data_IF_792861235126
#
_entry.id   IF_792861235126
#
_cell.length_a   1.000
_cell.length_b   1.000
_cell.length_c   1.000
_cell.angle_alpha   90.00
_cell.angle_beta   90.00
_cell.angle_gamma   90.00
#
_symmetry.space_group_name_H-M   'P 1'
#
loop_
_entity.id
_entity.type
_entity.pdbx_description
1 polymer ?
#
# COMPACT_ATOMS: atom_id res chain seq x y z
N UNK A 1 -57.13 -23.60 1.35
CA UNK A 1 -57.74 -23.42 2.49
C UNK A 1 -57.26 -21.79 3.07
N UNK A 2 -57.73 -20.49 2.86
CA UNK A 2 -58.31 -19.70 2.69
C UNK A 2 -58.64 -19.53 4.37
N UNK A 3 -57.80 -18.22 4.44
CA UNK A 3 -58.11 -17.40 5.41
C UNK A 3 -56.47 -16.04 5.79
N UNK A 4 -56.83 -15.00 5.30
CA UNK A 4 -57.24 -13.91 5.26
C UNK A 4 -57.66 -13.15 6.52
N UNK A 5 -57.40 -11.88 6.51
CA UNK A 5 -57.60 -10.73 7.60
C UNK A 5 -56.97 -10.23 8.36
N UNK A 6 -56.47 -8.71 8.49
CA UNK A 6 -57.03 -7.44 8.23
C UNK A 6 -56.94 -6.35 8.97
N UNK A 7 -56.19 -5.32 8.23
CA UNK A 7 -55.25 -4.02 9.20
C UNK A 7 -56.20 -3.54 10.50
N UNK A 8 -56.17 -2.52 11.32
CA UNK A 8 -56.29 -2.00 11.67
C UNK A 8 -54.90 -0.36 11.79
N UNK A 9 -55.30 1.01 11.72
CA UNK A 9 -55.16 1.87 11.40
C UNK A 9 -55.57 2.52 12.98
N UNK A 10 -55.12 3.34 13.26
CA UNK A 10 -55.48 4.59 14.20
C UNK A 10 -54.41 5.59 14.13
N UNK A 11 -54.51 6.89 13.88
CA UNK A 11 -53.98 8.29 14.61
C UNK A 11 -54.24 9.13 15.40
N UNK A 12 -53.86 10.11 15.54
CA UNK A 12 -53.76 11.15 16.09
C UNK A 12 -53.54 11.19 17.64
N UNK A 13 -53.42 12.36 18.60
CA UNK A 13 -53.08 13.89 18.08
C UNK A 13 -52.83 14.65 19.39
N UNK A 14 -51.90 15.62 19.19
CA UNK A 14 -51.82 17.29 19.46
C UNK A 14 -51.77 17.16 21.28
N UNK A 15 -50.65 18.08 21.61
CA UNK A 15 -50.99 19.63 21.94
C UNK A 15 -49.93 20.04 22.76
N UNK A 16 -49.18 20.88 22.66
CA UNK A 16 -48.80 22.16 22.70
C UNK A 16 -49.29 22.43 24.21
N UNK A 17 -47.98 23.16 24.32
CA UNK A 17 -48.00 23.81 26.17
C UNK A 17 -46.73 24.85 26.43
N UNK A 18 -46.89 26.14 25.60
CA UNK A 18 -45.63 26.99 26.81
C UNK A 18 -45.58 27.15 27.94
N UNK A 19 -44.38 27.58 28.39
CA UNK A 19 -44.08 29.17 29.16
C UNK A 19 -42.84 29.18 30.02
N UNK A 20 -42.05 30.01 29.75
CA UNK A 20 -41.08 31.20 29.99
C UNK A 20 -40.18 30.86 31.78
N UNK A 21 -39.15 31.10 31.98
CA UNK A 21 -38.50 32.27 32.64
C UNK A 21 -37.22 31.88 32.82
N UNK A 22 -36.20 32.99 32.94
CA UNK A 22 -35.51 33.41 33.48
C UNK A 22 -34.60 33.01 35.03
N UNK A 23 -33.70 33.25 34.68
CA UNK A 23 -32.31 33.86 34.46
C UNK A 23 -31.09 33.52 35.08
N UNK A 24 -29.83 34.12 34.72
CA UNK A 24 -28.73 34.85 35.41
C UNK A 24 -27.72 33.56 35.85
N UNK A 25 -26.47 33.51 35.30
CA UNK A 25 -25.65 34.22 35.96
C UNK A 25 -24.19 33.86 34.78
N UNK A 26 -23.40 34.28 34.52
CA UNK A 26 -22.11 34.99 34.13
C UNK A 26 -21.02 33.73 34.75
N UNK A 27 -19.58 33.33 34.47
CA UNK A 27 -18.36 33.45 34.59
C UNK A 27 -17.53 33.05 33.20
N UNK A 28 -16.96 34.20 32.76
CA UNK A 28 -15.15 33.50 32.34
C UNK A 28 -15.04 32.38 31.50
N UNK A 29 -14.94 33.06 30.22
CA UNK A 29 -14.17 32.61 28.77
C UNK A 29 -12.73 33.34 29.05
N UNK A 30 -11.54 32.17 29.01
CA UNK A 30 -10.37 33.28 28.70
C UNK A 30 -10.46 33.85 27.55
N UNK A 31 -9.96 34.86 27.30
CA UNK A 31 -9.58 35.56 25.44
C UNK A 31 -8.07 34.97 24.69
N UNK A 32 -8.65 34.59 23.68
CA UNK A 32 -7.86 34.35 22.34
C UNK A 32 -6.65 35.83 22.05
N UNK A 33 -5.48 35.12 21.64
CA UNK A 33 -4.52 36.52 21.03
C UNK A 33 -4.77 36.98 20.13
N UNK A 34 -4.28 37.66 18.97
CA UNK A 34 -4.72 39.27 18.38
C UNK A 34 -4.05 38.47 16.81
N UNK A 35 -4.92 38.53 15.63
CA UNK A 35 -4.77 38.37 14.11
C UNK A 35 -3.55 39.10 14.04
N UNK A 36 -2.61 38.47 13.39
CA UNK A 36 -1.58 39.02 12.30
C UNK A 36 -2.61 38.97 10.43
N UNK A 37 -1.77 40.28 10.19
CA UNK A 37 -2.42 40.70 8.74
C UNK A 37 -2.12 39.68 7.31
N UNK A 38 -2.93 39.62 6.12
CA UNK A 38 -2.90 38.89 5.20
C UNK A 38 -1.53 39.19 4.36
N UNK A 39 -0.57 38.45 3.87
CA UNK A 39 0.08 38.77 3.24
C UNK A 39 -0.39 38.71 1.31
N UNK A 40 0.20 39.58 1.20
CA UNK A 40 -0.11 39.73 -0.49
C UNK A 40 0.70 38.76 -1.30
N UNK A 41 0.83 37.86 -2.04
CA UNK A 41 1.95 37.37 -2.65
C UNK A 41 1.28 37.83 -4.12
N UNK A 42 1.48 38.59 -5.29
CA UNK A 42 1.58 38.64 -6.76
C UNK A 42 2.55 37.39 -7.22
N UNK A 43 1.85 36.89 -8.21
CA UNK A 43 2.32 35.85 -9.49
C UNK A 43 4.01 36.15 -9.93
N UNK A 44 4.20 34.77 -10.03
CA UNK A 44 5.02 34.96 -10.66
C UNK A 44 5.44 33.08 -11.19
N UNK A 45 5.51 33.19 -12.74
CA UNK A 45 5.62 31.97 -13.82
C UNK A 45 6.97 31.39 -13.60
N UNK A 46 6.89 29.90 -13.24
CA UNK A 46 8.31 29.25 -13.57
C UNK A 46 8.57 28.55 -14.57
N UNK A 47 9.35 29.23 -15.66
CA UNK A 47 10.06 28.31 -16.47
C UNK A 47 10.63 27.40 -16.41
N UNK A 48 11.29 26.59 -17.09
CA UNK A 48 11.64 24.93 -17.26
C UNK A 48 12.85 24.72 -16.50
N UNK A 49 13.53 24.09 -15.45
CA UNK A 49 14.68 23.61 -14.83
C UNK A 49 14.54 22.68 -14.32
N UNK A 50 14.58 21.37 -14.40
CA UNK A 50 14.68 19.91 -13.71
C UNK A 50 16.12 19.59 -13.56
N UNK A 51 17.16 20.50 -12.60
CA UNK A 51 18.13 19.72 -11.79
C UNK A 51 17.75 18.65 -10.51
N UNK A 52 18.19 17.33 -11.34
CA UNK A 52 18.01 17.05 -9.99
C UNK A 52 19.09 16.33 -8.97
N UNK A 53 17.79 17.30 -8.35
CA UNK A 53 18.39 17.38 -6.34
C UNK A 53 18.40 15.80 -6.16
N UNK A 54 20.00 15.29 -5.79
CA UNK A 54 20.53 14.33 -5.31
C UNK A 54 19.57 14.65 -3.78
N UNK A 55 18.89 13.94 -2.41
CA UNK A 55 17.62 14.05 -1.51
C UNK A 55 19.09 13.60 -0.78
N UNK A 56 18.92 14.91 0.18
CA UNK A 56 19.88 15.06 1.43
C UNK A 56 19.37 14.08 2.79
N UNK A 57 19.99 12.89 3.05
CA UNK A 57 19.72 11.94 3.51
C UNK A 57 19.58 12.53 5.35
N UNK A 58 18.44 12.43 5.73
CA UNK A 58 18.16 12.80 6.86
C UNK A 58 18.63 12.28 8.18
N UNK A 59 19.73 12.02 8.97
CA UNK A 59 20.36 12.01 9.51
C UNK A 59 20.18 11.55 11.34
N UNK A 60 18.92 11.04 11.97
CA UNK A 60 18.47 11.28 13.09
C UNK A 60 19.12 10.37 14.03
N UNK A 61 20.34 9.86 14.89
CA UNK A 61 20.47 8.84 15.93
C UNK A 61 19.57 9.04 16.61
N UNK A 62 19.09 8.02 17.13
CA UNK A 62 18.49 8.46 18.51
C UNK A 62 19.19 7.06 18.94
N UNK A 63 19.71 8.03 20.44
CA UNK A 63 20.85 7.48 21.30
C UNK A 63 19.82 7.08 22.83
N UNK A 64 19.66 5.90 22.78
CA UNK A 64 19.30 5.31 23.97
C UNK A 64 20.39 5.28 25.00
N UNK A 65 20.62 5.58 26.41
CA UNK A 65 21.60 5.70 27.11
C UNK A 65 21.95 4.68 27.88
N UNK A 66 21.46 3.45 27.26
CA UNK A 66 22.08 1.63 27.82
C UNK A 66 22.85 1.28 26.87
N UNK A 67 23.45 1.71 25.90
CA UNK A 67 25.39 1.44 25.90
C UNK A 67 24.39 0.28 24.29
N UNK A 68 23.38 0.29 24.02
CA UNK A 68 22.48 -0.44 23.04
C UNK A 68 22.53 0.70 21.64
N UNK A 69 22.80 0.15 20.84
CA UNK A 69 22.92 0.75 19.57
C UNK A 69 21.88 0.70 18.68
N UNK A 70 20.81 1.82 18.22
CA UNK A 70 19.76 1.35 17.70
C UNK A 70 20.00 2.36 16.11
N UNK A 71 20.81 2.09 15.14
CA UNK A 71 20.80 2.77 14.14
C UNK A 71 19.54 2.56 13.16
N UNK A 72 18.98 3.85 13.13
CA UNK A 72 17.85 4.28 12.10
C UNK A 72 17.82 4.99 10.76
N UNK A 73 17.99 4.22 9.44
CA UNK A 73 18.40 4.94 8.30
C UNK A 73 17.07 5.23 7.53
N UNK A 74 16.65 6.58 6.72
CA UNK A 74 15.65 6.45 5.40
C UNK A 74 16.33 6.94 4.61
N UNK A 75 15.73 6.55 3.58
CA UNK A 75 16.33 7.03 1.77
C UNK A 75 14.90 6.78 1.05
N UNK A 76 14.18 8.23 0.29
CA UNK A 76 13.28 7.88 -0.75
C UNK A 76 14.01 6.90 -2.08
N UNK A 77 12.93 6.25 -2.42
CA UNK A 77 13.60 5.19 -3.59
C UNK A 77 11.87 4.43 -3.75
N UNK A 78 11.71 4.19 -5.08
CA UNK A 78 11.00 3.48 -5.49
C UNK A 78 9.14 4.02 -5.03
N UNK A 79 9.66 5.37 -4.84
CA UNK A 79 8.02 6.22 -5.16
C UNK A 79 7.50 6.06 -3.57
N UNK A 80 8.31 5.86 -2.66
CA UNK A 80 8.04 5.70 -1.36
C UNK A 80 9.39 5.53 -0.45
N UNK A 81 9.18 5.75 0.94
CA UNK A 81 10.68 6.01 2.14
C UNK A 81 10.79 4.48 2.27
N UNK A 82 11.91 4.09 2.36
CA UNK A 82 12.79 3.22 2.67
C UNK A 82 13.44 3.41 3.99
N UNK A 83 12.94 2.37 4.86
CA UNK A 83 13.52 2.89 6.50
C UNK A 83 14.40 1.70 6.98
N UNK A 84 15.29 1.72 6.93
CA UNK A 84 16.27 0.55 7.82
C UNK A 84 16.61 0.87 9.65
N UNK A 85 15.98 0.27 10.24
CA UNK A 85 16.45 -0.25 11.52
C UNK A 85 17.38 -1.13 11.72
N UNK A 86 18.64 -1.22 12.83
CA UNK A 86 19.58 -2.11 13.05
C UNK A 86 20.10 -2.20 14.38
N UNK A 87 20.25 -2.93 14.86
CA UNK A 87 19.94 -3.29 16.29
C UNK A 87 21.88 -4.01 16.62
N UNK A 88 22.04 -3.40 18.08
CA UNK A 88 23.31 -4.25 18.18
C UNK A 88 24.53 -4.44 17.52
N UNK A 89 25.03 -3.62 16.54
CA UNK A 89 25.70 -2.92 15.89
C UNK A 89 26.35 -1.76 15.95
N UNK A 90 28.12 -1.16 15.67
CA UNK A 90 29.03 -0.45 15.53
C UNK A 90 27.67 0.44 14.68
N UNK A 91 27.78 2.15 14.45
CA UNK A 91 27.02 3.18 14.22
C UNK A 91 27.72 2.95 12.54
N UNK A 92 28.93 3.06 12.43
CA UNK A 92 29.84 3.16 11.19
C UNK A 92 29.59 1.72 10.22
N UNK A 93 29.35 1.01 11.12
CA UNK A 93 29.29 -0.60 9.93
C UNK A 93 27.69 -0.54 9.75
N UNK A 94 26.86 0.04 10.43
CA UNK A 94 25.30 0.29 10.44
C UNK A 94 25.17 0.62 9.20
N UNK A 95 25.79 2.12 8.78
CA UNK A 95 25.92 3.13 7.82
C UNK A 95 26.54 2.18 6.42
N UNK A 96 26.84 1.36 6.78
CA UNK A 96 28.13 1.21 5.27
C UNK A 96 26.88 0.05 4.47
N UNK A 97 26.12 -0.79 5.03
CA UNK A 97 25.76 -1.95 4.68
C UNK A 97 23.63 -1.20 4.53
N UNK A 98 23.78 -0.02 5.20
CA UNK A 98 22.73 0.61 4.90
C UNK A 98 22.77 1.33 3.17
N UNK A 99 23.73 2.14 3.11
CA UNK A 99 24.09 2.42 1.92
C UNK A 99 23.87 1.19 0.30
N UNK A 100 24.17 0.20 1.17
CA UNK A 100 24.66 -0.97 0.25
C UNK A 100 22.96 -1.37 -0.22
N UNK A 101 22.06 -1.29 0.64
CA UNK A 101 20.89 -1.30 0.63
C UNK A 101 20.05 -0.63 -0.08
N UNK A 102 20.59 0.47 0.20
CA UNK A 102 19.76 1.93 -0.95
C UNK A 102 20.10 1.50 -2.21
N UNK A 103 21.35 1.25 -2.24
CA UNK A 103 21.65 1.10 -3.97
C UNK A 103 20.87 -0.07 -4.54
N UNK A 104 20.56 -1.17 -3.90
CA UNK A 104 20.15 -1.99 -4.29
C UNK A 104 18.56 -2.10 -4.53
N UNK A 105 18.00 -1.54 -3.30
CA UNK A 105 16.89 -0.72 -4.22
C UNK A 105 16.61 0.44 -5.12
N UNK A 106 17.80 1.13 -5.62
CA UNK A 106 17.97 1.99 -6.40
C UNK A 106 18.08 1.02 -7.88
N UNK A 107 19.06 -0.14 -7.87
CA UNK A 107 19.26 -0.69 -9.08
C UNK A 107 17.99 -1.95 -9.76
N UNK A 108 17.06 -2.23 -8.17
CA UNK A 108 15.57 -2.64 -8.84
C UNK A 108 15.07 -1.68 -9.11
N UNK A 109 14.76 -0.58 -9.20
CA UNK A 109 14.03 1.18 -9.35
C UNK A 109 13.89 0.84 -10.85
N UNK A 110 15.55 1.13 -11.32
CA UNK A 110 16.09 0.70 -12.34
C UNK A 110 15.66 -0.17 -13.79
N UNK A 111 15.56 -1.16 -13.12
CA UNK A 111 15.06 -2.85 -13.49
C UNK A 111 13.64 -2.27 -13.79
N UNK A 112 12.61 -2.01 -12.65
CA UNK A 112 11.45 -2.61 -12.80
C UNK A 112 10.08 -1.11 -13.46
N UNK A 113 10.92 -0.07 -12.74
CA UNK A 113 10.12 1.40 -13.21
C UNK A 113 9.21 1.38 -14.45
N UNK A 114 7.86 1.73 -14.14
CA UNK A 114 7.35 2.10 -15.53
C UNK A 114 7.45 3.36 -15.78
N UNK A 115 8.14 4.25 -15.09
CA UNK A 115 8.29 5.55 -14.86
C UNK A 115 8.89 6.27 -16.00
N UNK A 116 10.48 5.79 -16.45
CA UNK A 116 11.21 6.21 -17.02
C UNK A 116 11.25 5.05 -18.75
N UNK A 117 12.34 4.98 -19.70
CA UNK A 117 12.27 4.73 -20.66
C UNK A 117 12.96 3.53 -20.91
N UNK A 118 13.72 3.26 -20.10
CA UNK A 118 15.33 2.75 -20.13
C UNK A 118 15.08 1.31 -19.36
N UNK A 119 13.82 1.13 -18.78
CA UNK A 119 13.69 0.15 -17.64
C UNK A 119 12.95 -1.17 -18.70
N UNK A 120 13.53 -2.69 -18.50
CA UNK A 120 13.03 -3.97 -18.84
C UNK A 120 11.02 -3.48 -19.25
N UNK A 121 10.47 -3.02 -17.70
CA UNK A 121 8.81 -2.90 -17.88
C UNK A 121 8.75 -2.02 -19.05
N UNK A 122 9.57 -0.79 -18.87
CA UNK A 122 9.14 0.28 -19.80
C UNK A 122 9.93 -0.06 -21.71
N UNK A 123 10.48 -0.84 -21.87
CA UNK A 123 10.70 -1.55 -22.94
C UNK A 123 9.61 -2.37 -23.54
N UNK A 124 9.19 -3.06 -22.55
CA UNK A 124 8.09 -4.56 -22.47
C UNK A 124 6.82 -3.54 -22.78
N UNK A 125 6.17 -2.43 -22.52
CA UNK A 125 5.29 -1.70 -22.55
C UNK A 125 5.55 -0.66 -23.92
N UNK A 126 6.13 -0.51 -24.62
CA UNK A 126 6.56 -0.02 -26.04
C UNK A 126 6.74 -0.80 -26.93
N UNK A 127 6.85 -1.84 -26.36
CA UNK A 127 6.73 -3.11 -27.73
C UNK A 127 5.53 -3.73 -27.83
N UNK A 128 4.76 -2.92 -26.69
CA UNK A 128 3.01 -4.14 -26.55
C UNK A 128 2.61 -4.37 -28.12
N UNK A 129 2.07 -5.27 -28.26
CA UNK A 129 1.36 -5.97 -29.81
C UNK A 129 2.39 -6.18 -31.05
N UNK A 130 3.83 -5.75 -30.92
CA UNK A 130 4.71 -5.75 -31.96
C UNK A 130 5.59 -6.73 -31.53
N UNK A 131 6.55 -6.99 -30.74
CA UNK A 131 7.80 -7.63 -30.63
C UNK A 131 7.73 -8.58 -29.29
N UNK A 132 8.43 -9.50 -28.53
CA UNK A 132 8.98 -10.05 -27.74
C UNK A 132 10.36 -9.36 -27.45
N UNK A 133 10.50 -8.77 -25.55
CA UNK A 133 11.46 -8.33 -25.11
C UNK A 133 12.17 -9.33 -24.39
N UNK A 134 13.42 -9.49 -24.81
CA UNK A 134 14.16 -10.41 -23.77
C UNK A 134 14.42 -9.30 -22.18
N UNK A 135 14.65 -9.45 -21.60
CA UNK A 135 14.06 -9.07 -20.61
C UNK A 135 15.46 -9.76 -18.71
N UNK A 136 16.17 -8.95 -17.86
CA UNK A 136 17.03 -9.41 -17.03
C UNK A 136 16.36 -10.52 -16.12
N UNK A 137 16.97 -11.38 -15.88
CA UNK A 137 16.59 -12.66 -15.05
C UNK A 137 15.62 -11.98 -14.06
N UNK A 138 16.16 -11.00 -13.17
CA UNK A 138 15.13 -10.75 -12.26
C UNK A 138 13.70 -9.96 -12.58
N UNK A 139 13.77 -9.26 -13.48
CA UNK A 139 12.43 -8.96 -14.04
C UNK A 139 11.68 -10.10 -14.73
N UNK A 140 12.17 -10.97 -15.39
CA UNK A 140 11.36 -12.42 -15.61
C UNK A 140 10.94 -12.86 -14.53
N UNK A 141 11.34 -12.94 -13.23
CA UNK A 141 11.65 -13.94 -11.79
C UNK A 141 9.96 -13.42 -11.58
N UNK A 142 10.33 -11.90 -11.34
CA UNK A 142 8.93 -10.91 -10.90
C UNK A 142 7.76 -11.13 -11.55
N UNK A 143 7.96 -11.17 -13.01
CA UNK A 143 6.46 -11.31 -13.78
C UNK A 143 6.17 -12.97 -13.99
N UNK A 144 7.09 -13.55 -13.85
CA UNK A 144 6.72 -14.88 -13.59
C UNK A 144 5.71 -15.37 -12.46
N UNK A 145 6.37 -14.73 -11.35
CA UNK A 145 5.32 -14.51 -9.93
C UNK A 145 4.16 -13.83 -9.90
N UNK A 146 4.30 -12.83 -11.00
CA UNK A 146 3.06 -11.88 -10.72
C UNK A 146 2.08 -12.64 -11.62
N UNK A 147 2.19 -13.62 -12.46
CA UNK A 147 1.70 -14.19 -13.42
C UNK A 147 1.24 -15.67 -12.61
N UNK A 148 1.52 -16.34 -11.46
CA UNK A 148 1.56 -17.04 -10.73
C UNK A 148 0.11 -16.65 -10.13
N UNK A 149 0.09 -15.36 -9.42
CA UNK A 149 -0.77 -14.66 -8.52
C UNK A 149 -1.57 -14.46 -9.16
N UNK A 150 -1.79 -13.53 -10.43
CA UNK A 150 -2.52 -13.36 -11.03
C UNK A 150 -3.81 -14.66 -11.64
N UNK A 151 -3.17 -16.02 -11.85
CA UNK A 151 -4.16 -17.20 -12.34
C UNK A 151 -4.43 -17.41 -10.34
N UNK A 152 -3.72 -17.52 -9.50
CA UNK A 152 -4.44 -18.10 -8.63
C UNK A 152 -5.82 -17.37 -7.64
N UNK A 153 -5.67 -16.18 -7.71
CA UNK A 153 -6.50 -14.92 -7.77
C UNK A 153 -7.65 -15.19 -8.62
N UNK A 154 -7.97 -15.77 -10.13
CA UNK A 154 -8.64 -15.68 -10.68
C UNK A 154 -8.65 -14.04 -11.33
N UNK A 155 -7.31 -13.37 -11.52
CA UNK A 155 -7.42 -11.98 -12.11
C UNK A 155 -7.53 -11.10 -11.19
N UNK A 156 -7.52 -10.81 -9.59
CA UNK A 156 -7.76 -10.28 -8.77
C UNK A 156 -6.61 -9.48 -8.62
N UNK A 157 -5.24 -10.02 -9.17
CA UNK A 157 -3.98 -9.29 -9.00
C UNK A 157 -3.84 -9.36 -10.77
N UNK A 158 -3.43 -8.17 -11.38
CA UNK A 158 -3.10 -8.29 -12.74
C UNK A 158 -1.87 -6.95 -12.95
N UNK A 159 -0.76 -7.12 -13.10
CA UNK A 159 0.34 -6.57 -13.65
C UNK A 159 -0.05 -5.82 -14.76
N UNK A 160 -1.20 -6.05 -15.41
CA UNK A 160 -1.51 -5.29 -16.89
C UNK A 160 -2.43 -4.05 -16.58
N UNK A 161 -3.14 -3.87 -15.00
CA UNK A 161 -3.52 -2.26 -14.92
C UNK A 161 -2.86 -1.12 -15.25
N UNK A 162 -1.17 -1.60 -15.35
CA UNK A 162 -0.43 -0.44 -15.93
C UNK A 162 -1.31 0.21 -17.33
N UNK A 163 -2.07 -0.44 -17.78
CA UNK A 163 -2.79 0.25 -19.12
C UNK A 163 -4.08 1.30 -18.60
N UNK A 164 -4.55 1.54 -17.45
CA UNK A 164 -5.00 2.32 -16.85
C UNK A 164 -4.14 3.80 -16.37
N UNK A 165 -2.79 3.61 -16.73
CA UNK A 165 -1.86 5.15 -17.03
C UNK A 165 -2.33 6.14 -17.14
N UNK A 166 -2.44 7.05 -16.59
CA UNK A 166 -2.80 8.35 -17.90
C UNK A 166 -4.27 8.50 -17.34
N UNK A 167 -5.04 7.28 -16.71
CA UNK A 167 -6.25 7.75 -17.01
C UNK A 167 -6.70 7.94 -15.85
N UNK A 168 -6.79 7.32 -14.40
CA UNK A 168 -6.48 7.43 -13.01
C UNK A 168 -5.49 8.25 -12.40
N UNK A 169 -5.54 9.22 -12.19
CA UNK A 169 -4.28 9.82 -11.39
C UNK A 169 -4.24 10.16 -10.31
N UNK A 170 -3.13 9.46 -9.35
CA UNK A 170 -3.30 9.13 -7.87
C UNK A 170 -1.85 9.15 -7.27
N UNK A 171 -0.94 9.88 -8.00
CA UNK A 171 0.66 10.15 -8.11
C UNK A 171 0.79 11.86 -7.90
N UNK A 172 1.69 11.98 -8.81
CA UNK A 172 2.53 13.24 -8.76
C UNK A 172 1.34 14.48 -9.93
N UNK A 173 0.53 13.64 -10.59
CA UNK A 173 -0.61 14.13 -11.67
C UNK A 173 -1.66 14.03 -11.00
N UNK A 174 -2.49 13.84 -9.40
CA UNK A 174 -3.35 14.04 -8.47
C UNK A 174 -4.06 14.88 -8.78
N UNK A 175 -5.34 15.12 -9.24
CA UNK A 175 -6.23 16.25 -9.79
C UNK A 175 -7.19 15.85 -9.22
N UNK A 176 -7.99 15.14 -8.79
CA UNK A 176 -9.25 14.81 -8.01
C UNK A 176 -10.18 14.22 -9.69
N UNK A 177 -9.51 14.35 -10.48
CA UNK A 177 -10.77 13.60 -12.04
C UNK A 177 -11.27 12.60 -11.87
N UNK A 178 -12.35 12.34 -11.80
CA UNK A 178 -12.65 10.57 -12.17
C UNK A 178 -13.18 10.90 -13.51
N UNK A 179 -12.35 9.88 -14.28
CA UNK A 179 -12.31 9.10 -15.48
C UNK A 179 -14.13 9.04 -15.75
N UNK A 180 -14.34 9.26 -17.41
CA UNK A 180 -15.65 8.81 -17.43
C UNK A 180 -15.66 7.33 -18.05
N UNK A 181 -16.53 6.47 -17.73
CA UNK A 181 -16.96 5.47 -17.72
C UNK A 181 -16.50 4.81 -19.36
N UNK A 182 -17.05 5.35 -20.07
CA UNK A 182 -16.53 4.86 -21.37
C UNK A 182 -15.31 5.19 -21.82
N UNK A 183 -14.43 5.56 -21.28
CA UNK A 183 -13.07 5.73 -21.47
C UNK A 183 -12.60 4.39 -20.71
N UNK A 184 -12.95 4.31 -19.31
CA UNK A 184 -12.09 3.00 -17.85
C UNK A 184 -12.89 2.29 -19.19
N UNK A 185 -14.08 1.41 -19.75
CA UNK A 185 -14.24 0.65 -20.18
C UNK A 185 -13.58 0.17 -21.54
N UNK A 186 -13.21 1.24 -22.32
CA UNK A 186 -11.94 1.03 -23.64
C UNK A 186 -11.02 0.85 -22.97
N UNK A 187 -10.47 1.14 -22.36
CA UNK A 187 -8.96 0.84 -21.05
C UNK A 187 -8.89 -0.44 -21.13
N UNK A 188 -10.54 -0.99 -20.28
CA UNK A 188 -10.45 -2.44 -19.43
C UNK A 188 -9.94 -3.64 -20.68
N UNK A 189 -10.78 -2.91 -22.27
CA UNK A 189 -9.97 -3.63 -23.28
C UNK A 189 -9.19 -3.82 -23.06
N UNK A 190 -7.85 -3.83 -22.43
CA UNK A 190 -6.22 -3.96 -22.64
C UNK A 190 -5.82 -4.38 -21.52
N UNK A 191 -7.01 -5.05 -20.57
CA UNK A 191 -6.30 -5.34 -18.81
C UNK A 191 -6.73 -6.86 -19.46
N UNK A 192 -5.56 -8.03 -18.79
CA UNK A 192 -5.62 -8.98 -18.91
C UNK A 192 -4.73 -10.29 -19.30
N UNK A 193 -3.96 -10.37 -18.15
CA UNK A 193 -2.80 -10.98 -17.54
C UNK A 193 -2.38 -12.23 -18.51
N UNK A 194 -3.84 -13.25 -19.05
CA UNK A 194 -3.55 -13.90 -20.00
C UNK A 194 -2.61 -13.71 -21.16
N UNK A 195 -2.79 -12.64 -21.41
CA UNK A 195 -1.91 -12.32 -23.02
C UNK A 195 -0.66 -11.41 -22.65
N UNK A 196 -0.09 -11.29 -21.48
CA UNK A 196 0.98 -11.52 -21.15
C UNK A 196 2.10 -12.49 -21.84
N UNK A 197 2.82 -12.88 -22.42
CA UNK A 197 3.05 -13.67 -23.11
C UNK A 197 4.33 -13.36 -23.14
N UNK A 198 5.03 -15.34 -22.09
CA UNK A 198 6.03 -15.35 -21.82
C UNK A 198 7.05 -16.65 -22.24
N UNK A 199 8.43 -16.50 -22.43
CA UNK A 199 9.18 -17.49 -22.81
C UNK A 199 10.27 -17.65 -22.11
N UNK A 200 10.28 -18.99 -20.63
CA UNK A 200 11.22 -19.07 -19.95
C UNK A 200 12.49 -19.32 -20.61
N UNK A 201 12.60 -20.25 -21.39
CA UNK A 201 13.65 -20.51 -22.30
C UNK A 201 14.85 -19.34 -22.72
N UNK A 202 14.19 -18.01 -23.35
CA UNK A 202 14.67 -17.15 -24.02
C UNK A 202 14.38 -16.11 -22.97
N UNK A 203 13.97 -15.59 -21.69
CA UNK A 203 13.62 -14.76 -20.55
C UNK A 203 13.12 -13.47 -21.56
N UNK A 204 12.22 -14.08 -22.36
CA UNK A 204 11.48 -13.14 -22.91
C UNK A 204 10.04 -12.85 -22.47
N UNK A 205 9.17 -11.56 -22.88
CA UNK A 205 7.90 -10.97 -22.23
C UNK A 205 7.66 -10.38 -23.51
N UNK A 206 6.32 -10.58 -24.13
CA UNK A 206 5.48 -9.92 -24.77
C UNK A 206 3.88 -9.55 -24.28
N UNK A 207 3.42 -7.92 -24.60
CA UNK A 207 2.31 -8.04 -24.65
C UNK A 207 1.71 -8.58 -25.88
N UNK A 208 0.86 -9.12 -25.93
CA UNK A 208 -0.15 -9.53 -27.24
C UNK A 208 -0.48 -8.64 -27.92
N UNK A 209 -1.34 -7.40 -27.76
CA UNK A 209 -2.10 -6.44 -27.91
C UNK A 209 -1.78 -5.01 -28.20
N UNK A 210 -1.29 -4.10 -28.86
CA UNK A 210 -1.33 -2.89 -28.67
C UNK A 210 -1.68 -1.78 -28.09
N UNK A 211 -1.33 -1.01 -27.73
CA UNK A 211 -1.44 -0.11 -26.13
C UNK A 211 -1.42 -0.98 -24.72
N UNK A 212 -1.47 -2.40 -24.69
CA UNK A 212 -1.35 -2.96 -23.40
C UNK A 212 0.26 -2.23 -22.67
N UNK A 213 -0.28 -2.19 -21.25
CA UNK A 213 0.75 -1.98 -20.14
C UNK A 213 0.68 -2.92 -19.02
N UNK A 214 2.21 -2.87 -18.87
CA UNK A 214 2.25 -3.50 -17.46
C UNK A 214 3.11 -2.37 -16.14
N UNK A 215 2.63 -3.12 -15.07
CA UNK A 215 2.95 -2.32 -13.49
C UNK A 215 3.72 -3.24 -13.08
N UNK A 216 4.51 -3.27 -12.39
CA UNK A 216 5.03 -4.36 -11.50
C UNK A 216 5.18 -3.55 -9.64
N UNK A 217 4.43 -2.12 -9.84
CA UNK A 217 4.17 -1.83 -8.25
C UNK A 217 3.54 -2.09 -7.71
N UNK A 218 2.68 -3.42 -7.62
CA UNK A 218 1.81 -4.41 -6.64
C UNK A 218 3.26 -5.76 -6.25
N UNK A 219 4.27 -6.06 -6.63
CA UNK A 219 5.22 -6.81 -6.66
C UNK A 219 6.84 -6.57 -6.63
N UNK A 220 7.00 -5.44 -7.15
CA UNK A 220 8.72 -5.34 -7.26
C UNK A 220 9.57 -4.08 -5.80
N UNK A 221 8.53 -3.67 -4.63
CA UNK A 221 8.62 -3.51 -3.74
C UNK A 221 9.12 -4.52 -2.93
N UNK A 222 8.16 -5.55 -2.81
CA UNK A 222 8.19 -6.39 -1.53
C UNK A 222 9.66 -7.40 -2.16
N UNK A 223 9.89 -7.75 -3.82
CA UNK A 223 11.21 -8.17 -4.43
C UNK A 223 12.35 -7.61 -3.81
N UNK A 224 12.21 -6.20 -3.69
CA UNK A 224 13.17 -5.66 -3.40
C UNK A 224 13.67 -5.49 -2.19
N UNK A 225 12.53 -5.93 -0.82
CA UNK A 225 12.99 -6.12 0.09
C UNK A 225 13.29 -7.51 0.99
N UNK A 226 13.05 -8.13 -0.01
CA UNK A 226 13.92 -9.63 0.07
C UNK A 226 15.15 -9.63 -0.51
N UNK A 227 15.47 -8.68 -1.43
CA UNK A 227 16.96 -8.87 -1.96
C UNK A 227 17.62 -8.04 -0.46
N UNK A 228 16.86 -7.22 -0.73
CA UNK A 228 18.08 -6.53 0.76
C UNK A 228 18.08 -6.96 2.00
N UNK A 229 16.96 -7.84 2.19
CA UNK A 229 16.97 -9.05 3.39
C UNK A 229 18.03 -10.04 3.21
N UNK A 230 18.30 -10.52 2.14
CA UNK A 230 19.36 -11.63 1.87
C UNK A 230 20.79 -10.77 1.61
N UNK A 231 20.50 -9.80 1.30
CA UNK A 231 22.31 -8.89 1.56
C UNK A 231 22.58 -8.36 3.15
N UNK A 232 21.77 -8.21 3.66
CA UNK A 232 21.71 -7.88 5.26
C UNK A 232 22.55 -9.02 6.00
N UNK A 233 21.55 -9.91 5.87
CA UNK A 233 21.86 -11.91 6.47
C UNK A 233 23.63 -11.80 5.99
N UNK A 234 23.93 -11.82 4.00
CA UNK A 234 25.35 -12.17 3.77
C UNK A 234 25.99 -11.57 4.39
N UNK A 235 25.61 -10.11 5.03
CA UNK A 235 26.71 -9.19 5.77
C UNK A 235 26.52 -9.23 6.88
N UNK A 236 25.94 -10.20 7.47
CA UNK A 236 26.21 -10.88 9.13
C UNK A 236 25.10 -9.90 10.12
N UNK A 237 24.38 -9.15 9.33
CA UNK A 237 23.47 -8.34 10.79
C UNK A 237 22.14 -9.63 10.14
N UNK A 238 21.57 -9.54 11.34
CA UNK A 238 20.44 -10.55 12.16
C UNK A 238 19.51 -9.83 12.57
N UNK A 239 20.02 -9.04 13.07
CA UNK A 239 18.50 -8.00 14.35
C UNK A 239 18.25 -6.26 12.94
N UNK A 240 17.00 -6.51 13.08
CA UNK A 240 17.10 -5.28 12.11
C UNK A 240 15.56 -5.56 11.56
N UNK A 241 14.87 -4.13 11.40
CA UNK A 241 13.36 -4.17 10.72
C UNK A 241 13.64 -3.37 9.33
N UNK A 242 13.21 -3.53 8.45
CA UNK A 242 13.13 -3.16 6.68
C UNK A 242 11.90 -2.55 6.07
N UNK A 243 11.91 -1.66 6.24
CA UNK A 243 10.39 -1.09 5.91
C UNK A 243 10.09 -0.14 4.35
N UNK A 244 9.74 -0.76 3.35
CA UNK A 244 9.81 0.08 2.06
C UNK A 244 8.23 0.50 1.59
N UNK A 245 7.74 1.89 2.74
CA UNK A 245 6.18 2.00 2.50
C UNK A 245 5.69 1.33 3.19
N UNK A 246 4.53 0.20 2.82
CA UNK A 246 3.41 -0.79 3.42
C UNK A 246 4.37 -2.38 3.48
N UNK A 247 5.10 -2.71 2.98
CA UNK A 247 6.22 -3.96 3.23
C UNK A 247 7.09 -3.17 4.57
N UNK A 248 7.32 -4.83 4.94
CA UNK A 248 7.92 -4.68 6.22
C UNK A 248 8.06 -5.60 6.10
N UNK A 249 9.71 -6.43 6.64
CA UNK A 249 10.55 -7.34 6.81
C UNK A 249 11.37 -6.89 8.54
N UNK A 250 10.61 -8.21 9.73
CA UNK A 250 11.63 -8.27 10.76
C UNK A 250 12.12 -9.15 10.56
N UNK A 251 13.95 -9.09 10.97
CA UNK A 251 14.74 -10.29 11.69
C UNK A 251 15.18 -10.08 12.65
N UNK A 252 15.05 -11.05 13.28
CA UNK A 252 15.88 -11.45 14.67
C UNK A 252 15.37 -10.58 15.95
N UNK A 253 15.52 -10.28 16.53
CA UNK A 253 15.00 -9.74 17.86
C UNK A 253 15.76 -7.97 18.49
N UNK A 254 14.96 -7.35 19.08
CA UNK A 254 15.81 -6.19 19.72
C UNK A 254 16.45 -6.17 20.81
N UNK A 255 17.93 -6.57 21.36
CA UNK A 255 18.01 -7.32 22.21
C UNK A 255 17.28 -8.25 22.71
N UNK A 256 16.64 -8.06 24.16
CA UNK A 256 16.26 -8.92 24.78
C UNK A 256 14.91 -9.82 24.38
N UNK A 257 13.81 -8.53 23.36
CA UNK A 257 12.89 -7.98 23.20
C UNK A 257 12.69 -8.60 21.50
N UNK A 258 11.47 -8.86 21.40
CA UNK A 258 10.81 -9.08 20.19
C UNK A 258 10.45 -7.42 19.31
N UNK A 259 10.39 -7.61 18.10
CA UNK A 259 9.54 -6.59 17.46
C UNK A 259 8.27 -6.27 17.63
N UNK A 260 7.66 -5.63 17.75
CA UNK A 260 6.68 -5.11 17.61
C UNK A 260 6.47 -4.47 16.62
N UNK A 261 4.98 -4.85 15.56
CA UNK A 261 4.75 -4.05 14.64
C UNK A 261 3.26 -3.70 14.59
N UNK A 262 3.22 -2.47 14.10
CA UNK A 262 1.86 -1.75 14.28
C UNK A 262 1.06 -1.74 13.11
N UNK A 263 0.04 -2.27 12.80
CA UNK A 263 -0.90 -2.22 11.98
C UNK A 263 -1.73 -1.18 11.99
N UNK A 264 -1.66 -0.07 10.79
CA UNK A 264 -1.82 1.68 10.37
C UNK A 264 -3.65 0.80 10.45
N UNK A 265 -4.18 2.14 11.23
CA UNK A 265 -5.61 2.59 11.55
C UNK A 265 -5.57 3.01 10.25
N UNK A 266 -6.64 2.66 8.81
CA UNK A 266 -6.94 3.04 7.97
C UNK A 266 -7.41 4.92 7.87
N UNK A 267 -8.04 4.97 8.90
CA UNK A 267 -8.61 6.57 9.12
C UNK A 267 -8.18 7.46 10.35
N UNK A 268 -7.21 6.43 11.06
CA UNK A 268 -6.83 7.22 12.06
C UNK A 268 -5.46 7.87 11.77
N UNK A 269 -5.01 8.47 12.93
CA UNK A 269 -3.62 8.89 12.97
C UNK A 269 -2.30 7.83 12.72
N UNK A 270 -1.63 8.47 11.56
CA UNK A 270 -0.26 7.13 10.77
C UNK A 270 0.51 6.60 11.82
N UNK A 271 0.57 7.38 13.37
CA UNK A 271 1.58 6.76 14.48
C UNK A 271 0.69 6.01 15.46
N UNK A 272 -0.86 5.93 15.14
CA UNK A 272 -1.42 5.45 16.07
C UNK A 272 -2.36 4.22 15.18
N UNK A 273 -1.53 2.90 15.58
CA UNK A 273 -1.96 1.85 15.35
C UNK A 273 -3.28 1.13 15.92
N UNK A 274 -4.40 0.79 15.24
CA UNK A 274 -5.82 -0.34 15.69
C UNK A 274 -5.10 -1.60 15.99
N UNK A 275 -4.07 -2.34 15.95
CA UNK A 275 -3.93 -3.25 16.37
C UNK A 275 -2.27 -3.95 16.40
N UNK A 276 -1.31 -4.54 17.14
CA UNK A 276 -0.17 -5.03 17.04
C UNK A 276 0.34 -6.14 16.49
N UNK A 277 1.24 -7.21 15.86
CA UNK A 277 1.50 -7.96 16.29
C UNK A 277 2.83 -7.98 16.77
N UNK A 278 3.57 -9.49 17.11
CA UNK A 278 4.70 -9.92 16.95
C UNK A 278 5.07 -10.80 16.10
N UNK A 279 6.37 -10.50 15.62
CA UNK A 279 6.87 -11.01 14.94
C UNK A 279 8.48 -11.34 14.43
N UNK A 280 8.54 -12.51 14.12
CA UNK A 280 10.37 -12.67 13.74
C UNK A 280 10.17 -13.54 12.68
N UNK A 281 11.66 -13.18 11.77
CA UNK A 281 12.07 -13.67 10.66
C UNK A 281 10.75 -13.37 9.91
N UNK A 282 9.85 -12.83 9.39
CA UNK A 282 8.83 -12.77 8.93
C UNK A 282 8.31 -11.23 8.26
N UNK A 283 7.52 -11.15 6.82
CA UNK A 283 7.45 -9.65 6.46
C UNK A 283 5.93 -9.52 7.15
N UNK A 284 5.28 -8.43 6.87
CA UNK A 284 4.23 -7.57 6.65
C UNK A 284 3.82 -6.64 5.16
N UNK A 285 3.33 -6.89 4.74
CA UNK A 285 2.71 -6.30 3.54
C UNK A 285 1.65 -5.86 4.27
N UNK A 286 1.12 -4.06 3.98
CA UNK A 286 -0.33 -3.35 3.98
C UNK A 286 -0.83 -3.28 2.66
N UNK A 287 -1.45 -3.10 1.90
CA UNK A 287 -2.26 -2.54 0.61
C UNK A 287 -3.72 -1.97 1.33
N UNK A 288 -3.52 -0.64 1.30
CA UNK A 288 -4.33 0.25 2.00
C UNK A 288 -5.13 1.49 0.84
N UNK A 289 -6.31 2.03 0.88
CA UNK A 289 -6.87 3.13 -0.18
C UNK A 289 -6.49 3.91 0.14
N UNK A 290 -5.72 4.34 1.68
CA UNK A 290 -5.22 5.51 2.32
C UNK A 290 -3.80 6.30 1.60
N UNK A 291 -3.43 5.27 0.89
CA UNK A 291 -1.79 5.51 0.65
C UNK A 291 -1.54 6.43 -0.67
N UNK A 292 -2.34 6.18 -1.46
CA UNK A 292 -2.89 7.39 -2.79
C UNK A 292 -4.32 7.48 -3.44
N UNK A 293 -4.45 8.47 -3.26
CA UNK A 293 -6.12 8.54 -3.16
C UNK A 293 -6.32 9.81 -3.08
N UNK A 294 -7.92 10.42 -3.21
CA UNK A 294 -8.02 10.67 -3.00
C UNK A 294 -10.16 10.89 -2.10
N UNK A 295 -10.54 12.01 -1.95
CA UNK A 295 -12.38 11.64 -1.29
C UNK A 295 -12.83 12.73 -2.45
N UNK A 296 -13.99 12.40 -3.07
CA UNK A 296 -15.04 13.14 -4.01
C UNK A 296 -16.19 13.03 -3.64
N UNK A 297 -17.01 13.71 -3.30
CA UNK A 297 -18.95 13.79 -2.26
C UNK A 297 -18.56 12.38 -1.95
N UNK A 298 -17.40 12.40 -0.84
CA UNK A 298 -17.87 11.49 0.44
C UNK A 298 -17.11 9.78 -0.09
N UNK A 299 -17.01 9.72 -0.99
CA UNK A 299 -16.36 8.34 -1.98
C UNK A 299 -14.97 8.55 -2.09
N UNK A 300 -14.09 7.76 -1.44
CA UNK A 300 -12.76 7.61 -1.61
C UNK A 300 -12.66 6.56 -3.19
N UNK A 301 -11.38 7.31 -3.81
CA UNK A 301 -10.92 6.89 -4.99
C UNK A 301 -9.40 6.85 -4.63
N UNK A 302 -9.00 6.01 -5.49
CA UNK A 302 -7.73 4.93 -4.77
C UNK A 302 -6.79 4.11 -5.69
N UNK A 303 -5.71 4.02 -5.74
CA UNK A 303 -4.19 3.34 -6.71
C UNK A 303 -4.54 2.16 -6.76
N UNK A 304 -5.39 0.97 -5.75
CA UNK A 304 -5.28 -0.13 -6.07
C UNK A 304 -7.00 -0.39 -6.72
N UNK A 305 -6.36 -0.53 -8.21
CA UNK A 305 -7.72 -0.59 -9.44
C UNK A 305 -7.95 -2.58 -8.82
N UNK A 306 -9.45 -2.44 -9.44
CA UNK A 306 -9.80 -3.79 -9.75
C UNK A 306 -9.97 -3.61 -11.28
N UNK A 307 -8.89 -5.02 -11.65
CA UNK A 307 -8.75 -5.45 -12.55
C UNK A 307 -9.84 -5.25 -13.91
N UNK A 308 -11.02 -6.24 -13.06
CA UNK A 308 -12.25 -6.72 -13.65
C UNK A 308 -13.30 -5.52 -14.00
N UNK A 309 -13.21 -3.85 -13.06
CA UNK A 309 -14.15 -3.35 -13.87
C UNK A 309 -13.43 -1.65 -14.14
N UNK A 310 -11.92 -2.27 -13.88
CA UNK A 310 -11.18 -0.16 -14.19
C UNK A 310 -11.14 0.69 -13.38
N UNK A 311 -11.88 0.02 -12.33
CA UNK A 311 -12.63 1.46 -11.31
C UNK A 311 -11.55 1.04 -9.59
N UNK A 312 -11.93 1.27 -8.59
CA UNK A 312 -10.94 1.39 -7.22
C UNK A 312 -11.29 -0.19 -6.81
N UNK A 313 -10.93 -0.55 -5.58
CA UNK A 313 -11.72 -1.93 -5.37
C UNK A 313 -12.48 -1.05 -4.24
N UNK A 314 -13.33 -2.00 -3.55
CA UNK A 314 -14.61 -1.47 -2.72
C UNK A 314 -14.47 -2.10 -1.37
N UNK A 315 -14.02 -3.20 -1.05
CA UNK A 315 -14.30 -4.26 -0.49
C UNK A 315 -13.53 -4.40 0.95
N UNK A 316 -12.26 -3.39 1.17
CA UNK A 316 -11.48 -3.30 2.04
C UNK A 316 -10.80 -1.92 2.25
N UNK A 317 -10.82 -1.54 3.65
CA UNK A 317 -10.17 -0.25 3.82
C UNK A 317 -8.43 -0.80 3.74
N UNK A 318 -8.11 -1.87 4.25
CA UNK A 318 -6.81 -2.29 4.19
C UNK A 318 -6.54 -3.51 4.36
N UNK A 319 -5.57 -4.13 4.05
CA UNK A 319 -5.27 -6.02 4.15
C UNK A 319 -3.67 -5.63 4.27
N UNK A 320 -3.47 -6.77 5.64
CA UNK A 320 -2.31 -6.49 5.89
C UNK A 320 -1.80 -8.19 5.90
N UNK A 321 -0.77 -8.16 4.95
CA UNK A 321 -0.60 -10.34 4.44
C UNK A 321 0.35 -10.10 5.41
N UNK A 322 1.01 -11.60 6.00
CA UNK A 322 2.08 -11.95 6.58
C UNK A 322 2.28 -13.22 5.97
N UNK A 323 3.66 -13.34 6.01
CA UNK A 323 4.25 -14.70 5.28
C UNK A 323 6.19 -14.70 5.06
N UNK A 324 6.70 -15.82 4.86
CA UNK A 324 8.05 -15.64 4.87
C UNK A 324 8.83 -14.56 4.09
N UNK A 325 8.11 -14.20 2.87
CA UNK A 325 8.32 -13.78 1.88
C UNK A 325 8.02 -12.55 1.41
N UNK A 326 8.85 -11.36 1.31
CA UNK A 326 8.04 -10.01 0.89
C UNK A 326 7.36 -9.62 -0.16
N UNK A 327 7.81 -10.45 -1.36
CA UNK A 327 7.46 -10.46 -2.64
C UNK A 327 5.76 -11.53 -2.90
N UNK A 328 5.91 -11.58 -1.74
CA UNK A 328 4.74 -12.56 -1.52
C UNK A 328 3.95 -12.06 -1.23
N UNK A 329 3.87 -11.86 -0.04
CA UNK A 329 3.42 -10.74 0.71
C UNK A 329 3.03 -9.01 0.24
N UNK A 330 3.55 -8.79 -0.74
CA UNK A 330 3.05 -7.46 -1.41
C UNK A 330 2.12 -7.97 -2.40
N UNK A 331 2.24 -9.11 -3.52
CA UNK A 331 1.33 -9.24 -4.62
C UNK A 331 -0.18 -9.72 -3.58
N UNK A 332 0.30 -10.57 -2.79
CA UNK A 332 -1.37 -11.38 -2.29
C UNK A 332 -2.08 -9.97 -1.37
N UNK A 333 -1.01 -9.22 -0.68
CA UNK A 333 -2.04 -7.54 0.02
C UNK A 333 -2.81 -7.27 -1.01
N UNK A 334 -2.35 -6.99 -2.26
CA UNK A 334 -3.20 -6.48 -3.78
C UNK A 334 -4.36 -7.00 -3.87
N UNK A 335 -3.54 -8.42 -4.12
CA UNK A 335 -5.13 -9.47 -4.85
C UNK A 335 -6.13 -9.48 -3.57
N UNK A 336 -5.70 -9.34 -2.23
CA UNK A 336 -6.88 -9.89 -1.56
C UNK A 336 -7.38 -9.04 -0.99
N UNK A 337 -7.03 -7.40 -1.27
CA UNK A 337 -8.12 -6.28 -1.20
C UNK A 337 -8.91 -6.02 -2.18
N UNK A 338 -8.57 -6.70 -3.74
CA UNK A 338 -9.91 -6.81 -4.48
C UNK A 338 -10.73 -7.87 -4.05
N UNK A 339 -10.05 -8.67 -3.38
CA UNK A 339 -10.77 -10.35 -3.86
C UNK A 339 -11.97 -9.83 -2.43
N UNK A 340 -11.66 -8.87 -1.68
CA UNK A 340 -12.23 -9.34 -0.07
C UNK A 340 -12.42 -10.11 0.73
N UNK A 341 -12.94 -9.61 1.98
CA UNK A 341 -12.49 -10.63 3.80
C UNK A 341 -13.32 -11.39 2.77
N UNK A 342 -14.15 -12.49 2.75
CA UNK A 342 -14.70 -13.47 2.44
C UNK A 342 -13.81 -14.52 1.62
N UNK A 343 -13.83 -13.96 -0.05
CA UNK A 343 -13.23 -14.70 -0.96
C UNK A 343 -11.67 -14.66 -0.62
N UNK A 344 -11.42 -13.96 0.25
CA UNK A 344 -9.53 -13.90 0.28
C UNK A 344 -9.26 -15.16 1.87
N UNK A 345 -10.30 -14.81 2.60
CA UNK A 345 -10.00 -16.21 3.43
C UNK A 345 -10.45 -17.65 3.02
N UNK A 346 -11.50 -17.73 2.36
CA UNK A 346 -11.16 -18.96 1.45
C UNK A 346 -10.96 -19.25 0.59
N UNK A 347 -9.66 -18.36 -0.06
CA UNK A 347 -8.71 -19.18 -1.13
C UNK A 347 -7.01 -19.15 0.20
N UNK A 348 -6.81 -18.28 1.26
CA UNK A 348 -5.63 -18.60 1.79
C UNK A 348 -6.19 -20.13 3.00
N UNK A 349 -7.17 -20.09 3.15
CA UNK A 349 -7.68 -21.32 3.72
C UNK A 349 -6.69 -22.83 2.83
N UNK A 350 -6.40 -22.40 1.53
CA UNK A 350 -5.95 -23.49 0.78
C UNK A 350 -4.18 -22.86 0.52
N UNK A 351 -3.65 -22.17 1.28
CA UNK A 351 -2.50 -21.60 0.99
C UNK A 351 -2.03 -21.55 2.44
N UNK A 352 -1.43 -22.69 3.16
CA UNK A 352 -0.46 -22.49 4.09
C UNK A 352 0.82 -21.99 4.13
N UNK A 353 0.87 -20.69 5.39
CA UNK A 353 1.85 -19.67 5.02
C UNK A 353 1.76 -18.46 4.96
N UNK A 354 0.64 -17.79 4.45
CA UNK A 354 0.08 -16.92 3.84
C UNK A 354 -0.90 -16.72 5.15
N UNK A 355 -1.22 -15.50 5.50
CA UNK A 355 -2.04 -15.37 6.92
C UNK A 355 -2.72 -13.45 6.60
N UNK A 356 -3.43 -13.24 6.66
CA UNK A 356 -3.96 -11.79 6.40
C UNK A 356 -5.05 -11.35 7.68
N UNK A 357 -4.68 -9.76 7.96
CA UNK A 357 -5.85 -9.32 8.92
C UNK A 357 -6.69 -7.89 7.44
N UNK A 358 -7.64 -8.45 7.25
CA UNK A 358 -8.55 -7.36 7.02
C UNK A 358 -9.36 -6.45 7.44
N UNK A 359 -9.26 -5.36 6.71
CA UNK A 359 -10.47 -3.90 7.62
C UNK A 359 -11.28 -3.49 6.53
N UNK A 360 -12.33 -4.51 6.48
CA UNK A 360 -13.41 -4.21 5.55
C UNK A 360 -14.14 -2.52 4.60
N UNK A 361 -14.80 -2.79 4.03
CA UNK A 361 -15.38 -1.06 3.72
C UNK A 361 -16.43 -1.03 4.58
N UNK A 362 -17.25 -1.95 5.89
CA UNK A 362 -17.74 -1.99 6.75
C UNK A 362 -17.19 -1.27 8.55
N UNK A 363 -15.79 -1.59 8.10
CA UNK A 363 -14.88 -0.88 9.55
C UNK A 363 -14.67 -2.36 10.37
N UNK A 364 -15.30 -3.65 9.41
CA UNK A 364 -15.49 -4.83 10.12
C UNK A 364 -13.27 -5.54 10.26
N UNK A 365 -13.25 -5.71 11.40
CA UNK A 365 -11.73 -6.57 11.21
C UNK A 365 -12.03 -7.71 11.04
N UNK A 366 -11.79 -9.26 9.88
CA UNK A 366 -10.76 -9.86 10.02
C UNK A 366 -9.63 -10.86 9.82
N UNK A 367 -9.69 -12.21 10.46
CA UNK A 367 -7.71 -12.21 10.82
C UNK A 367 -8.28 -13.93 10.68
N UNK A 368 -7.39 -14.19 9.57
CA UNK A 368 -7.49 -15.17 9.44
C UNK A 368 -7.34 -16.01 9.82
N UNK A 369 -6.85 -17.52 10.02
CA UNK A 369 -7.12 -18.57 11.09
C UNK A 369 -5.09 -18.60 11.63
N UNK A 370 -3.92 -18.25 10.91
CA UNK A 370 -2.86 -17.99 11.23
C UNK A 370 -2.47 -17.50 11.80
N UNK A 371 -3.17 -16.07 11.67
CA UNK A 371 -2.38 -15.04 12.19
C UNK A 371 -3.51 -15.08 14.30
N UNK A 372 -4.52 -15.60 14.62
CA UNK A 372 -4.78 -15.66 15.57
C UNK A 372 -3.77 -15.91 16.58
N UNK A 373 -4.36 -15.15 17.77
CA UNK A 373 -3.18 -15.20 19.27
C UNK A 373 -1.84 -14.57 18.92
N UNK A 374 -1.76 -14.21 17.38
CA UNK A 374 -0.34 -13.53 16.92
C UNK A 374 -0.55 -11.87 16.76
N UNK A 375 -1.64 -11.57 16.66
CA UNK A 375 -2.08 -9.90 16.27
C UNK A 375 -3.16 -9.50 17.75
N UNK A 376 -2.86 -8.54 18.52
CA UNK A 376 -3.76 -7.63 19.40
C UNK A 376 -4.36 -6.53 18.81
N UNK A 377 -5.93 -6.73 18.87
CA UNK A 377 -6.46 -5.78 18.63
C UNK A 377 -6.06 -4.39 19.71
N UNK A 378 -5.50 -3.24 19.67
CA UNK A 378 -5.82 -2.34 20.99
C UNK A 378 -7.22 -1.64 20.51
N UNK A 379 -7.78 -1.37 19.58
CA UNK A 379 -9.48 -0.40 19.41
C UNK A 379 -9.86 -0.92 18.31
N UNK A 380 -10.75 -0.13 17.84
CA UNK A 380 -11.88 -0.55 16.69
C UNK A 380 -10.98 0.39 16.07
N UNK A 381 -10.90 0.40 14.32
CA UNK A 381 -10.59 1.29 13.22
C UNK A 381 -11.69 2.32 13.39
N UNK A 382 -10.99 3.42 13.06
CA UNK A 382 -11.49 4.68 13.06
C UNK A 382 -12.50 4.46 12.06
N UNK A 383 -13.77 5.03 12.21
CA UNK A 383 -14.93 5.70 10.97
C UNK A 383 -14.69 6.57 10.23
N UNK A 384 -15.07 6.44 8.91
CA UNK A 384 -14.94 7.31 8.10
C UNK A 384 -14.68 7.01 6.56
N UNK A 385 -14.96 7.76 5.54
CA UNK A 385 -15.24 7.17 3.83
C UNK A 385 -13.67 6.76 3.71
#
# INVERSE_FOLDING_TARGET
VRRLCICLTLSLSLAAGCSDKKSTTSADQPSLPPHLPPSSHQGKTPGPAATANAGRIGHTPVANNTGEHLAVRSAKVMGTRVTLSIWGHEPAKAARVTEEVFKEFRRIDRLMTSWGNDSDVSKINANAGKKAVVVDPEVFKVIMYAQKVSKQSGGAFDITVGGFRGLWKFDQDLDGTIPDPAEVKKRLAKIGYKRVLVDPKKHTVKLADPGMRITLGGVAKGYAVDQAVALLHKRGFVDFILQAGGDLYTSGQRGAREWRVGIRDPRGPPDKPFALAKIKNHTFSTSGDYERGFVKNGIRYHHILNPATGFPAKKCRSVTVMTKKAMVADAWSTSLFVLGPQKGARLLDKMPGISAVFVDDKNQIHITKGLKGKVWILRKPTPGP
#
